data_IF_044514453448
#
_entry.id   IF_044514453448
#
_cell.length_a   1.000
_cell.length_b   1.000
_cell.length_c   1.000
_cell.angle_alpha   90.00
_cell.angle_beta   90.00
_cell.angle_gamma   90.00
#
_symmetry.space_group_name_H-M   'P 1'
#
loop_
_entity.id
_entity.type
_entity.pdbx_description
1 polymer ?
#
# COMPACT_ATOMS: atom_id res chain seq x y z
N UNK A 1 10.25 -96.44 6.43
CA UNK A 1 11.15 -96.04 7.44
C UNK A 1 11.55 -94.34 6.99
N UNK A 2 10.99 -93.36 8.23
CA UNK A 2 11.43 -92.16 7.95
C UNK A 2 12.85 -91.66 8.54
N UNK A 3 14.08 -91.21 7.63
CA UNK A 3 14.62 -90.41 8.73
C UNK A 3 14.56 -89.03 9.01
N UNK A 4 14.78 -88.45 9.48
CA UNK A 4 14.68 -87.54 10.12
C UNK A 4 16.27 -86.62 10.17
N UNK A 5 16.35 -86.08 9.26
CA UNK A 5 17.79 -85.07 9.69
C UNK A 5 17.75 -83.79 10.12
N UNK A 6 18.41 -83.65 11.37
CA UNK A 6 18.83 -82.47 12.47
C UNK A 6 19.47 -81.14 11.71
N UNK A 7 18.72 -80.11 11.54
CA UNK A 7 19.53 -78.96 11.23
C UNK A 7 20.23 -78.63 12.37
N UNK A 8 21.55 -78.16 12.37
CA UNK A 8 22.16 -77.51 13.26
C UNK A 8 22.06 -75.97 12.97
N UNK A 9 21.91 -75.39 14.09
CA UNK A 9 21.98 -73.66 14.48
C UNK A 9 22.74 -72.95 14.04
N UNK A 10 22.55 -72.11 12.81
CA UNK A 10 23.73 -70.84 12.04
C UNK A 10 23.89 -69.76 13.21
N UNK A 11 25.19 -69.77 13.17
CA UNK A 11 25.68 -68.77 14.06
C UNK A 11 25.36 -67.33 13.54
N UNK A 12 25.14 -66.22 14.79
CA UNK A 12 24.75 -65.33 14.18
C UNK A 12 26.31 -64.48 14.31
N UNK A 13 26.56 -63.77 12.77
CA UNK A 13 27.45 -63.37 12.48
C UNK A 13 27.54 -61.34 13.26
N UNK A 14 28.68 -60.80 14.18
CA UNK A 14 28.15 -59.95 15.38
C UNK A 14 28.73 -58.45 13.99
N UNK A 15 27.91 -58.15 13.71
CA UNK A 15 28.27 -56.91 12.25
C UNK A 15 29.18 -56.21 13.60
N UNK A 16 30.66 -55.49 12.66
CA UNK A 16 31.43 -54.67 13.19
C UNK A 16 31.40 -52.77 13.72
N UNK A 17 31.52 -52.42 14.35
CA UNK A 17 31.17 -50.70 15.05
C UNK A 17 31.35 -50.05 13.63
N UNK A 18 30.78 -49.35 13.78
CA UNK A 18 30.71 -48.20 12.53
C UNK A 18 31.67 -47.19 12.97
N UNK A 19 32.70 -46.63 11.87
CA UNK A 19 33.54 -45.90 11.81
C UNK A 19 32.70 -44.56 12.08
N UNK A 20 32.61 -43.59 12.89
CA UNK A 20 32.62 -42.22 12.73
C UNK A 20 33.37 -41.48 12.03
N UNK A 21 33.48 -40.93 10.91
CA UNK A 21 33.94 -39.99 10.22
C UNK A 21 34.13 -39.06 11.11
N UNK A 22 35.06 -38.25 10.88
CA UNK A 22 35.36 -37.14 11.61
C UNK A 22 34.29 -35.49 11.03
N UNK A 23 33.83 -35.01 11.95
CA UNK A 23 32.75 -33.73 11.17
C UNK A 23 33.68 -33.21 10.44
N UNK A 24 33.56 -32.69 9.63
CA UNK A 24 34.61 -32.06 8.74
C UNK A 24 33.75 -29.99 9.49
N UNK A 25 34.17 -29.38 9.94
CA UNK A 25 33.88 -28.08 10.38
C UNK A 25 34.04 -27.29 8.88
N UNK A 26 32.63 -26.85 8.68
CA UNK A 26 32.46 -26.06 7.69
C UNK A 26 32.82 -24.65 8.20
N UNK A 27 33.70 -24.38 7.48
CA UNK A 27 34.11 -22.66 7.96
C UNK A 27 32.69 -21.69 7.59
N UNK A 28 32.23 -20.82 8.62
CA UNK A 28 31.14 -20.73 8.38
C UNK A 28 31.35 -19.43 7.17
N UNK A 29 29.99 -19.28 6.47
CA UNK A 29 29.78 -18.43 5.35
C UNK A 29 31.01 -17.13 5.56
N UNK A 30 31.15 -16.95 4.49
CA UNK A 30 32.33 -15.26 4.75
C UNK A 30 30.98 -14.31 4.88
N UNK A 31 31.13 -13.39 5.92
CA UNK A 31 30.47 -12.40 6.08
C UNK A 31 30.67 -11.55 4.60
N UNK A 32 29.36 -11.51 3.89
CA UNK A 32 29.32 -10.71 2.98
C UNK A 32 29.63 -8.99 2.99
N UNK A 33 30.59 -8.59 3.36
CA UNK A 33 30.60 -7.06 3.37
C UNK A 33 29.48 -6.35 3.01
N UNK A 34 28.95 -5.90 3.73
CA UNK A 34 27.76 -5.06 3.79
C UNK A 34 28.10 -4.10 2.43
N UNK A 35 27.50 -3.86 0.98
CA UNK A 35 28.18 -3.38 0.18
C UNK A 35 27.44 -1.57 0.50
N UNK A 36 28.01 -0.60 0.71
CA UNK A 36 28.09 0.59 1.08
C UNK A 36 26.84 0.93 -0.17
N UNK A 37 25.64 1.51 0.70
CA UNK A 37 24.27 2.34 0.25
C UNK A 37 25.10 2.98 -1.25
N UNK A 38 24.46 3.49 -2.70
CA UNK A 38 24.72 4.74 -3.40
C UNK A 38 24.69 6.06 -2.94
N UNK A 39 25.09 6.99 -3.23
CA UNK A 39 24.91 8.36 -2.21
C UNK A 39 24.78 9.61 -3.51
N UNK A 40 24.02 10.08 -3.37
CA UNK A 40 24.17 11.45 -4.36
C UNK A 40 25.59 12.14 -4.23
N UNK A 41 26.22 12.65 -4.87
CA UNK A 41 26.77 14.25 -5.26
C UNK A 41 27.14 14.66 -3.31
N UNK A 42 25.80 15.37 -3.26
CA UNK A 42 25.52 15.90 -1.76
C UNK A 42 25.95 14.79 -0.42
N UNK A 43 26.64 13.73 -0.18
CA UNK A 43 26.49 12.76 0.59
C UNK A 43 25.38 11.95 1.02
N UNK A 44 23.90 12.37 0.78
CA UNK A 44 22.66 11.51 0.93
C UNK A 44 22.70 10.35 0.37
N UNK A 45 21.36 9.66 0.91
CA UNK A 45 21.47 8.00 0.36
C UNK A 45 20.99 8.59 -1.31
N UNK A 46 21.09 7.84 -2.09
CA UNK A 46 20.67 7.96 -3.44
C UNK A 46 19.36 7.54 -3.03
N UNK A 47 18.65 8.15 -3.10
CA UNK A 47 16.56 7.19 -3.79
C UNK A 47 16.10 7.34 -4.91
N UNK A 48 16.82 7.72 -5.88
CA UNK A 48 16.58 7.92 -7.02
C UNK A 48 15.95 6.77 -8.14
N UNK A 49 15.25 6.93 -8.82
CA UNK A 49 14.88 5.43 -9.27
C UNK A 49 12.95 5.17 -9.48
N UNK A 50 12.73 4.43 -9.92
CA UNK A 50 11.35 3.76 -10.09
C UNK A 50 11.19 3.23 -8.94
N UNK A 51 10.10 3.02 -8.33
CA UNK A 51 9.98 1.77 -7.34
C UNK A 51 8.28 1.49 -7.25
N UNK A 52 8.63 0.49 -6.85
CA UNK A 52 7.28 -0.99 -7.39
C UNK A 52 6.31 -1.02 -5.60
N UNK A 53 5.55 -0.54 -5.37
CA UNK A 53 4.80 -0.52 -4.13
C UNK A 53 3.83 -1.96 -3.86
N UNK A 54 3.45 -2.62 -4.58
CA UNK A 54 2.80 -3.70 -4.75
C UNK A 54 2.96 -4.68 -3.91
N UNK A 55 2.01 -4.90 -3.25
CA UNK A 55 1.89 -6.02 -2.01
C UNK A 55 0.83 -6.86 -1.66
N UNK A 56 0.46 -7.75 -1.76
CA UNK A 56 -0.86 -8.72 -0.70
C UNK A 56 -1.06 -8.78 0.49
N UNK A 57 0.27 -8.06 1.21
CA UNK A 57 -0.35 -7.72 2.63
C UNK A 57 -1.52 -6.83 2.85
N UNK A 58 -2.22 -6.54 3.51
CA UNK A 58 -3.38 -6.01 3.86
C UNK A 58 -2.95 -4.66 4.52
N UNK A 59 -3.24 -3.74 4.77
CA UNK A 59 -3.40 -2.72 5.53
C UNK A 59 -3.79 -2.65 6.48
N UNK A 60 -4.34 -3.32 7.27
CA UNK A 60 -4.98 -3.70 8.49
C UNK A 60 -5.23 -5.05 8.73
N UNK A 61 -4.58 -5.70 9.82
CA UNK A 61 -4.43 -6.93 10.37
C UNK A 61 -5.79 -8.24 10.51
N UNK A 62 -5.70 -8.98 9.84
CA UNK A 62 -7.20 -9.52 9.17
C UNK A 62 -7.54 -10.55 10.59
N UNK A 63 -8.80 -10.64 10.87
CA UNK A 63 -9.47 -11.49 12.52
C UNK A 63 -8.45 -12.77 12.63
N UNK A 64 -8.37 -13.49 11.48
CA UNK A 64 -7.68 -14.66 11.71
C UNK A 64 -6.15 -14.50 12.32
N UNK A 65 -5.52 -13.00 12.30
CA UNK A 65 -4.20 -13.07 12.43
C UNK A 65 -4.37 -12.12 13.65
N UNK A 66 -5.36 -12.28 14.40
CA UNK A 66 -5.12 -11.30 16.32
C UNK A 66 -4.24 -11.97 16.54
N UNK A 67 -3.75 -11.09 17.35
CA UNK A 67 -2.32 -10.97 17.77
C UNK A 67 -1.16 -11.84 17.40
N UNK A 68 -0.86 -11.84 16.42
CA UNK A 68 0.12 -12.08 15.34
C UNK A 68 0.61 -11.04 14.52
N UNK A 69 1.82 -10.28 14.78
CA UNK A 69 2.45 -9.49 14.37
C UNK A 69 2.64 -10.24 12.53
N UNK A 70 3.40 -11.45 12.82
CA UNK A 70 4.21 -12.36 11.21
C UNK A 70 3.63 -13.52 11.40
N UNK A 71 3.45 -13.66 9.72
CA UNK A 71 3.16 -14.89 9.26
C UNK A 71 4.06 -16.28 9.26
N UNK A 72 3.94 -17.25 9.72
CA UNK A 72 4.78 -18.20 9.44
C UNK A 72 5.38 -18.34 7.91
N UNK A 73 6.42 -19.26 7.61
CA UNK A 73 6.69 -19.10 6.54
C UNK A 73 5.89 -20.96 5.44
N UNK A 74 4.61 -21.36 6.23
CA UNK A 74 4.02 -22.12 5.41
C UNK A 74 2.76 -20.63 5.00
N UNK A 75 2.36 -20.21 6.17
CA UNK A 75 1.44 -19.35 5.51
C UNK A 75 1.83 -18.18 4.43
N UNK A 76 2.89 -17.86 4.39
CA UNK A 76 2.77 -17.04 3.54
C UNK A 76 2.72 -17.75 1.89
N UNK A 77 3.24 -19.04 1.70
CA UNK A 77 3.18 -19.53 0.97
C UNK A 77 1.63 -19.84 0.56
N UNK A 78 0.89 -20.04 1.48
CA UNK A 78 -0.60 -20.76 1.44
C UNK A 78 -1.35 -19.03 1.20
N UNK A 79 -0.63 -18.20 1.25
CA UNK A 79 -1.72 -16.77 1.47
C UNK A 79 -1.18 -16.24 -0.51
N UNK A 80 0.10 -16.36 -0.22
CA UNK A 80 0.32 -15.83 -2.16
C UNK A 80 -0.31 -16.76 -3.07
N UNK A 81 -0.79 -18.16 -2.67
CA UNK A 81 -1.18 -18.92 -3.73
C UNK A 81 -2.26 -18.79 -3.90
N UNK A 82 -3.13 -18.36 -2.75
CA UNK A 82 -4.59 -17.91 -2.78
C UNK A 82 -4.86 -16.44 -3.57
N UNK A 83 -3.50 -15.07 -3.35
CA UNK A 83 -3.18 -14.18 -4.24
C UNK A 83 -3.51 -14.65 -5.42
N UNK A 84 -2.82 -15.86 -5.74
CA UNK A 84 -2.71 -16.05 -7.59
C UNK A 84 -3.86 -16.59 -8.41
N UNK A 85 -4.85 -17.46 -7.07
CA UNK A 85 -5.56 -18.06 -7.62
C UNK A 85 -7.12 -17.25 -7.80
N UNK A 86 -7.06 -15.96 -7.30
CA UNK A 86 -8.44 -15.55 -7.05
C UNK A 86 -9.12 -14.91 -8.21
N UNK A 87 -9.83 -15.25 -8.95
CA UNK A 87 -10.14 -15.03 -10.30
C UNK A 87 -10.31 -13.14 -10.48
N UNK A 88 -11.17 -12.36 -9.52
CA UNK A 88 -10.60 -11.04 -8.81
C UNK A 88 -9.55 -10.31 -8.96
N UNK A 89 -8.32 -10.93 -9.18
CA UNK A 89 -7.02 -10.56 -9.04
C UNK A 89 -6.89 -9.82 -7.75
N UNK A 90 -7.97 -9.93 -6.81
CA UNK A 90 -7.71 -9.08 -5.65
C UNK A 90 -6.55 -9.66 -4.79
N UNK A 91 -5.89 -9.12 -3.36
CA UNK A 91 -5.68 -9.63 -2.37
C UNK A 91 -6.59 -10.52 -1.53
N UNK A 92 -6.38 -11.79 -0.86
CA UNK A 92 -7.42 -12.53 -0.03
C UNK A 92 -7.80 -12.00 0.77
N UNK A 93 -8.01 -10.87 1.50
CA UNK A 93 -8.16 -9.90 2.64
C UNK A 93 -8.62 -8.55 2.07
N UNK A 94 -8.52 -8.46 0.85
CA UNK A 94 -9.09 -7.09 0.11
C UNK A 94 -10.35 -6.77 1.12
N UNK A 95 -10.67 -6.15 1.79
CA UNK A 95 -12.08 -5.84 2.58
C UNK A 95 -13.15 -4.96 1.81
N UNK A 96 -12.74 -4.36 0.67
CA UNK A 96 -13.27 -3.42 -0.56
C UNK A 96 -14.88 -4.21 -0.72
N UNK A 97 -16.23 -3.94 -0.91
CA UNK A 97 -17.29 -4.29 -0.99
C UNK A 97 -17.18 -4.73 -2.76
N UNK A 98 -17.64 -5.53 -3.01
CA UNK A 98 -18.08 -5.92 -4.71
C UNK A 98 -18.37 -4.84 -5.06
N UNK A 99 -19.51 -4.07 -5.07
CA UNK A 99 -19.83 -2.34 -5.35
C UNK A 99 -18.24 -1.26 -5.32
N UNK A 100 -17.63 -1.76 -4.63
CA UNK A 100 -16.39 -0.46 -4.69
C UNK A 100 -15.53 -1.28 -5.93
N UNK A 101 -15.46 -2.55 -6.31
CA UNK A 101 -14.50 -2.79 -7.11
C UNK A 101 -14.80 -2.39 -8.59
N UNK A 102 -13.85 -2.24 -8.83
CA UNK A 102 -13.14 -1.45 -10.35
C UNK A 102 -13.76 -2.45 -11.21
N UNK A 103 -14.68 -1.34 -11.86
CA UNK A 103 -15.42 -1.96 -13.67
C UNK A 103 -14.39 -2.32 -14.07
N UNK A 104 -13.13 -2.22 -14.22
CA UNK A 104 -12.26 -2.67 -14.78
C UNK A 104 -11.97 -4.38 -15.53
N UNK A 105 -11.86 -5.07 -16.51
CA UNK A 105 -11.50 -6.12 -16.58
C UNK A 105 -10.43 -6.58 -15.46
N UNK A 106 -10.71 -7.81 -15.16
CA UNK A 106 -9.61 -8.18 -14.20
C UNK A 106 -8.28 -8.25 -14.85
N UNK A 107 -7.93 -8.71 -16.00
CA UNK A 107 -6.52 -8.52 -16.77
C UNK A 107 -6.24 -6.94 -16.83
N UNK A 108 -6.76 -5.95 -16.67
CA UNK A 108 -5.95 -4.70 -16.32
C UNK A 108 -5.77 -4.62 -14.54
N UNK A 109 -5.73 -5.39 -13.72
CA UNK A 109 -5.50 -5.35 -12.20
C UNK A 109 -4.44 -6.11 -12.40
N UNK A 110 -3.48 -4.99 -11.68
CA UNK A 110 -2.03 -5.18 -11.27
C UNK A 110 -2.11 -5.40 -9.42
N UNK A 111 -2.89 -6.14 -8.93
CA UNK A 111 -2.44 -6.46 -7.36
C UNK A 111 -1.17 -6.85 -7.41
N UNK A 112 -0.43 -6.68 -6.12
CA UNK A 112 0.80 -7.47 -5.89
C UNK A 112 0.33 -9.02 -4.93
N UNK A 113 0.88 -9.83 -5.63
CA UNK A 113 0.65 -11.50 -5.06
C UNK A 113 1.39 -11.74 -4.36
N UNK A 114 2.24 -11.19 -3.72
CA UNK A 114 3.19 -11.43 -2.74
C UNK A 114 3.17 -10.55 -1.30
N UNK A 115 3.33 -11.26 -0.29
CA UNK A 115 3.83 -10.74 0.83
C UNK A 115 5.24 -9.71 1.06
N UNK A 116 4.62 -8.47 1.49
CA UNK A 116 6.07 -8.00 1.97
C UNK A 116 6.89 -8.92 2.95
N UNK A 117 8.29 -8.66 2.79
CA UNK A 117 9.65 -9.50 2.65
C UNK A 117 9.54 -9.86 4.29
N UNK A 118 9.45 -8.77 5.51
CA UNK A 118 9.17 -9.36 6.77
C UNK A 118 7.88 -10.04 7.61
N UNK A 119 7.19 -10.59 6.15
CA UNK A 119 6.06 -11.72 6.49
C UNK A 119 4.91 -10.92 7.57
N UNK A 120 4.91 -9.83 7.61
CA UNK A 120 3.66 -8.82 8.40
C UNK A 120 2.52 -9.29 7.76
N UNK A 121 1.74 -9.38 8.78
CA UNK A 121 0.20 -9.79 8.68
C UNK A 121 -0.25 -8.17 8.54
N UNK A 122 0.00 -7.66 8.59
CA UNK A 122 -0.60 -5.88 8.46
C UNK A 122 0.73 -4.88 7.93
N UNK A 123 0.41 -3.28 7.06
CA UNK A 123 0.76 -2.98 6.48
C UNK A 123 1.09 -1.34 7.81
N UNK A 124 -0.05 -1.49 8.75
CA UNK A 124 -0.08 -0.66 9.65
C UNK A 124 0.99 -1.31 11.10
N UNK A 125 1.59 -1.01 11.56
CA UNK A 125 2.81 -1.20 12.39
C UNK A 125 3.03 -0.80 13.57
N UNK A 126 2.01 0.63 13.24
CA UNK A 126 1.51 0.77 14.68
C UNK A 126 0.36 1.55 14.97
N UNK A 127 -0.58 1.32 15.83
CA UNK A 127 -0.63 0.61 16.57
C UNK A 127 0.19 -1.03 16.37
N UNK A 128 0.38 -1.90 17.64
CA UNK A 128 0.61 -2.79 16.79
C UNK A 128 -0.16 -4.16 17.16
N UNK A 129 -1.17 -3.68 17.16
CA UNK A 129 -2.74 -5.06 16.69
C UNK A 129 -2.54 -4.50 15.24
N UNK A 130 -2.19 -3.74 14.48
CA UNK A 130 -2.53 -3.73 13.21
C UNK A 130 -3.42 -2.98 12.55
N UNK A 131 -4.19 -2.37 13.52
CA UNK A 131 -5.53 -1.79 13.17
C UNK A 131 -5.25 -0.28 13.22
N UNK A 132 -6.50 0.36 12.45
CA UNK A 132 -6.52 1.75 12.24
C UNK A 132 -6.71 1.99 13.49
N UNK A 133 -6.59 2.98 14.31
CA UNK A 133 -7.12 3.54 15.73
C UNK A 133 -8.58 3.70 15.25
N UNK A 134 -9.58 4.00 16.95
CA UNK A 134 -10.87 4.38 16.57
C UNK A 134 -11.15 5.77 16.19
N UNK A 135 -12.41 6.09 15.56
CA UNK A 135 -12.38 7.51 15.17
C UNK A 135 -13.47 8.08 16.41
N UNK A 136 -12.78 9.42 16.25
CA UNK A 136 -13.25 10.20 17.30
C UNK A 136 -14.50 10.33 17.13
N UNK A 137 -15.19 11.51 18.31
CA UNK A 137 -16.99 10.72 18.28
C UNK A 137 -17.33 12.11 17.17
N UNK A 138 -16.45 13.34 17.14
CA UNK A 138 -16.31 14.26 16.12
C UNK A 138 -16.41 13.92 14.27
N UNK A 139 -15.21 12.94 14.44
CA UNK A 139 -15.09 12.27 12.65
C UNK A 139 -16.04 10.78 12.55
N UNK A 140 -17.11 10.40 13.76
CA UNK A 140 -18.17 9.83 13.66
C UNK A 140 -19.71 11.12 13.08
N UNK A 141 -19.79 12.16 13.37
CA UNK A 141 -20.51 12.62 13.55
C UNK A 141 -20.24 13.63 12.43
N UNK A 142 -19.13 14.17 11.67
CA UNK A 142 -18.97 14.51 10.51
C UNK A 142 -19.09 13.61 9.20
N UNK A 143 -19.12 11.86 9.63
CA UNK A 143 -19.24 10.84 8.55
C UNK A 143 -20.73 10.74 8.22
N UNK A 144 -21.64 10.99 9.38
CA UNK A 144 -22.89 10.76 9.48
C UNK A 144 -23.18 12.15 8.58
N UNK A 145 -23.26 13.34 9.12
CA UNK A 145 -23.62 14.21 8.56
C UNK A 145 -23.60 14.34 6.60
N UNK A 146 -22.16 13.45 6.05
CA UNK A 146 -21.84 13.74 4.92
C UNK A 146 -22.46 12.52 4.18
N UNK A 147 -22.71 11.32 5.02
CA UNK A 147 -24.15 10.58 4.62
C UNK A 147 -25.22 10.92 4.04
N UNK A 148 -25.88 11.83 5.29
CA UNK A 148 -27.09 12.33 5.14
C UNK A 148 -27.02 13.19 3.88
N UNK A 149 -26.02 14.43 3.92
CA UNK A 149 -26.01 14.95 2.64
C UNK A 149 -26.21 14.31 1.12
N UNK A 150 -25.32 13.16 1.17
CA UNK A 150 -25.29 11.88 -0.08
C UNK A 150 -26.44 11.79 -0.24
N UNK A 151 -27.58 11.64 0.69
CA UNK A 151 -28.62 11.15 0.43
C UNK A 151 -29.81 11.89 0.03
N UNK A 152 -29.35 13.02 -0.02
CA UNK A 152 -30.63 14.82 -0.42
C UNK A 152 -29.79 14.91 -1.85
N UNK A 153 -28.76 14.15 -2.29
CA UNK A 153 -28.21 14.47 -3.69
C UNK A 153 -27.77 13.32 -4.23
N UNK A 154 -27.93 12.95 -5.26
CA UNK A 154 -27.53 11.86 -5.95
C UNK A 154 -26.26 11.44 -6.37
N UNK A 155 -25.66 10.32 -6.87
CA UNK A 155 -23.75 10.19 -6.95
C UNK A 155 -23.77 11.06 -8.29
N UNK A 156 -25.00 11.15 -9.15
CA UNK A 156 -24.63 11.97 -10.63
C UNK A 156 -25.65 13.01 -10.48
N UNK A 157 -26.06 13.72 -9.32
CA UNK A 157 -26.48 15.43 -9.88
C UNK A 157 -25.45 16.44 -10.58
N UNK A 158 -24.38 16.17 -10.48
CA UNK A 158 -23.26 16.96 -10.80
C UNK A 158 -21.98 16.09 -10.84
N UNK A 159 -21.14 16.43 -11.14
CA UNK A 159 -19.39 16.19 -11.19
C UNK A 159 -19.05 16.35 -9.76
N UNK A 160 -19.17 17.25 -8.90
CA UNK A 160 -19.02 17.09 -7.51
C UNK A 160 -19.39 16.36 -6.47
N UNK A 161 -20.43 15.45 -6.64
CA UNK A 161 -20.86 14.54 -6.41
C UNK A 161 -20.21 13.05 -6.99
N UNK A 162 -19.13 13.14 -7.34
CA UNK A 162 -18.01 12.35 -8.44
C UNK A 162 -17.18 12.12 -7.43
N UNK A 163 -16.41 11.06 -7.29
CA UNK A 163 -14.50 11.61 -6.49
C UNK A 163 -13.85 12.07 -7.40
N UNK A 164 -12.92 12.43 -6.42
CA UNK A 164 -11.67 13.23 -7.03
C UNK A 164 -10.69 12.68 -8.14
N UNK A 165 -10.89 11.18 -7.98
CA UNK A 165 -10.10 10.49 -9.20
C UNK A 165 -10.96 10.22 -10.19
N UNK A 166 -12.00 10.18 -9.86
CA UNK A 166 -13.14 9.78 -11.49
C UNK A 166 -12.89 11.58 -11.81
N UNK A 167 -13.28 12.52 -11.07
CA UNK A 167 -12.82 13.66 -11.87
C UNK A 167 -11.53 13.95 -12.26
N UNK A 168 -10.59 13.51 -12.75
CA UNK A 168 -9.15 13.30 -12.66
C UNK A 168 -7.94 14.82 -11.94
N UNK A 169 -8.67 14.92 -10.52
CA UNK A 169 -8.07 16.07 -9.46
C UNK A 169 -6.69 15.36 -8.94
N UNK A 170 -7.29 14.36 -8.22
CA UNK A 170 -6.18 13.70 -7.37
C UNK A 170 -6.67 12.44 -6.55
N UNK A 171 -6.04 11.00 -6.58
CA UNK A 171 -6.48 10.25 -5.19
C UNK A 171 -6.02 10.57 -4.34
N UNK A 172 -5.24 11.69 -3.61
CA UNK A 172 -5.07 12.46 -2.24
C UNK A 172 -3.82 10.92 -1.67
N UNK A 173 -3.41 12.15 -0.62
CA UNK A 173 -2.20 11.39 0.68
C UNK A 173 -2.63 10.46 1.55
N UNK A 174 -2.28 9.75 1.97
CA UNK A 174 -1.45 8.72 1.22
C UNK A 174 -1.88 7.61 0.41
N UNK A 175 -3.33 7.80 0.57
CA UNK A 175 -3.82 6.51 -0.80
C UNK A 175 -3.10 6.47 -2.03
N UNK A 176 -2.57 7.94 -2.38
CA UNK A 176 -2.23 7.18 -3.96
C UNK A 176 -0.63 6.45 -3.52
N UNK A 177 -0.19 6.33 -2.82
CA UNK A 177 1.40 5.31 -2.41
C UNK A 177 0.69 4.07 -1.91
N UNK A 178 -0.70 3.59 -1.53
CA UNK A 178 -0.84 2.37 -1.24
C UNK A 178 -0.88 1.62 -2.03
N UNK A 179 -0.63 -0.07 -1.91
CA UNK A 179 -0.58 -1.15 -2.69
C UNK A 179 -2.12 -1.11 -3.18
N UNK A 180 -2.46 -0.87 -4.77
CA UNK A 180 -3.75 -0.89 -5.18
C UNK A 180 -3.83 -1.65 -6.19
N UNK A 181 -5.05 -1.53 -7.01
CA UNK A 181 -5.36 -2.13 -8.43
C UNK A 181 -4.37 -2.14 -9.45
N UNK A 182 -3.62 -0.92 -9.86
CA UNK A 182 -2.62 -0.86 -10.31
C UNK A 182 -1.97 0.68 -10.53
N UNK A 183 -1.32 0.81 -11.33
CA UNK A 183 -0.17 2.02 -11.42
C UNK A 183 0.50 2.13 -9.66
N UNK A 184 0.77 1.10 -8.99
CA UNK A 184 2.03 0.81 -8.39
C UNK A 184 3.21 1.34 -8.28
N UNK A 185 3.47 2.56 -8.77
CA UNK A 185 4.77 2.98 -9.24
C UNK A 185 5.16 4.29 -8.71
N UNK A 186 6.51 4.53 -7.90
CA UNK A 186 6.51 5.51 -7.29
C UNK A 186 7.86 6.42 -7.91
N UNK A 187 8.13 7.20 -8.49
CA UNK A 187 9.57 7.76 -9.20
C UNK A 187 10.21 9.16 -8.06
N UNK A 188 10.99 8.68 -7.79
CA UNK A 188 11.72 9.68 -6.64
C UNK A 188 13.03 10.48 -7.84
N UNK A 189 13.20 11.73 -7.79
CA UNK A 189 13.95 12.06 -8.57
C UNK A 189 14.69 13.29 -6.97
N UNK A 190 16.04 13.52 -7.29
CA UNK A 190 16.62 14.15 -5.87
C UNK A 190 17.85 15.41 -6.86
N UNK A 191 17.45 16.40 -6.41
CA UNK A 191 18.16 17.76 -6.50
C UNK A 191 18.47 18.55 -5.89
N UNK A 192 19.33 18.92 -5.65
CA UNK A 192 20.31 19.97 -4.79
C UNK A 192 18.92 20.75 -4.48
N UNK A 193 18.21 20.68 -3.57
CA UNK A 193 17.23 21.58 -2.88
C UNK A 193 16.08 21.46 -2.78
N UNK A 194 15.98 20.05 -3.40
CA UNK A 194 14.58 19.67 -3.88
C UNK A 194 14.42 17.73 -4.18
N UNK A 195 13.46 17.24 -3.58
CA UNK A 195 13.19 16.11 -3.83
C UNK A 195 11.71 16.14 -4.31
N UNK A 196 11.40 15.45 -6.21
CA UNK A 196 10.18 15.17 -6.71
C UNK A 196 9.46 13.82 -6.34
N UNK A 197 8.47 13.48 -5.51
CA UNK A 197 8.15 12.09 -5.79
C UNK A 197 6.96 12.37 -6.86
N UNK A 198 7.32 11.73 -7.62
CA UNK A 198 6.05 11.34 -8.99
C UNK A 198 5.48 9.83 -8.40
N UNK A 199 4.00 10.34 -8.45
CA UNK A 199 2.93 8.66 -8.70
C UNK A 199 2.55 8.78 -9.86
N UNK A 200 2.50 7.12 -10.44
CA UNK A 200 2.04 6.87 -11.86
C UNK A 200 0.43 7.06 -11.97
N UNK A 201 -0.52 6.61 -10.52
CA UNK A 201 -1.63 6.92 -10.52
C UNK A 201 -1.47 8.77 -10.39
N UNK A 202 -2.59 9.01 -11.42
CA UNK A 202 -2.51 10.15 -11.35
C UNK A 202 -1.88 11.19 -11.74
N UNK A 203 -0.74 10.63 -12.30
CA UNK A 203 0.23 11.41 -12.65
C UNK A 203 0.51 13.18 -11.34
N UNK A 204 0.11 12.31 -10.16
CA UNK A 204 1.02 13.73 -9.12
C UNK A 204 2.06 13.38 -8.79
N UNK A 205 2.85 14.52 -8.99
CA UNK A 205 4.06 15.06 -8.64
C UNK A 205 3.92 16.04 -7.68
N UNK A 206 4.86 15.46 -6.50
CA UNK A 206 5.03 16.44 -5.28
C UNK A 206 6.37 17.37 -5.49
N UNK A 207 6.37 18.36 -5.40
CA UNK A 207 8.01 18.95 -5.23
C UNK A 207 8.15 19.63 -3.77
N UNK A 208 9.07 19.08 -3.69
CA UNK A 208 9.54 19.10 -1.87
C UNK A 208 10.30 19.54 -1.63
N UNK A 209 10.60 21.38 -1.42
CA UNK A 209 11.70 21.84 -0.73
C UNK A 209 12.48 21.47 -0.07
N UNK A 210 14.12 21.34 0.40
CA UNK A 210 14.73 20.72 1.69
C UNK A 210 15.55 21.31 2.21
N UNK A 211 15.07 22.91 1.97
CA UNK A 211 15.76 24.04 2.71
C UNK A 211 15.45 24.69 3.99
N UNK A 212 14.63 23.85 4.55
CA UNK A 212 14.44 24.28 5.86
C UNK A 212 13.42 25.31 6.15
N UNK A 213 12.53 25.89 4.79
CA UNK A 213 11.57 26.58 5.47
C UNK A 213 10.19 26.05 5.56
N UNK A 214 9.72 27.14 6.25
CA UNK A 214 8.20 26.49 7.02
C UNK A 214 7.25 26.30 6.00
N UNK A 215 6.04 25.44 6.09
CA UNK A 215 4.58 25.37 5.94
C UNK A 215 4.63 27.01 5.25
N UNK A 216 3.48 26.83 4.09
CA UNK A 216 2.94 27.73 3.80
C UNK A 216 1.93 28.32 5.08
N UNK A 217 1.21 29.74 5.02
CA UNK A 217 0.27 29.91 6.09
C UNK A 217 -1.12 29.03 5.96
N UNK A 218 -1.68 28.66 6.81
CA UNK A 218 -2.63 28.25 7.05
C UNK A 218 -4.02 28.15 6.67
N UNK A 219 -4.25 29.38 5.96
CA UNK A 219 -4.77 29.97 4.72
C UNK A 219 -4.45 29.07 3.25
N UNK A 220 -3.66 28.64 2.90
CA UNK A 220 -3.32 27.96 1.48
C UNK A 220 -3.25 26.59 1.72
N UNK A 221 -3.87 25.96 1.32
CA UNK A 221 -4.16 24.35 1.28
C UNK A 221 -4.35 23.73 0.44
N UNK A 222 -3.83 22.66 -0.32
CA UNK A 222 -4.16 22.49 -1.15
C UNK A 222 -4.35 20.33 -1.43
N UNK A 223 -4.91 19.94 -2.47
CA UNK A 223 -5.34 18.85 -2.43
C UNK A 223 -4.51 17.49 -2.08
N UNK A 224 -2.87 18.26 -2.12
CA UNK A 224 -1.94 17.06 -1.81
C UNK A 224 -1.28 17.53 -0.61
N UNK A 225 -1.91 18.49 -0.02
CA UNK A 225 -1.47 19.69 1.14
C UNK A 225 -0.09 20.73 0.89
N UNK A 226 0.83 20.64 2.15
CA UNK A 226 2.12 21.32 1.62
C UNK A 226 2.92 20.78 2.38
N UNK A 227 4.37 20.06 1.33
CA UNK A 227 4.84 19.08 1.85
C UNK A 227 6.03 20.14 2.19
N UNK A 228 7.15 19.58 3.06
CA UNK A 228 8.67 20.15 3.35
C UNK A 228 9.24 19.13 3.72
N UNK A 229 10.82 18.80 2.79
CA UNK A 229 11.67 17.84 3.21
C UNK A 229 12.93 18.28 3.94
N UNK A 230 13.32 17.31 5.19
CA UNK A 230 14.54 17.45 5.52
C UNK A 230 15.16 15.74 5.36
N UNK A 231 16.75 15.61 6.12
CA UNK A 231 17.19 14.28 6.37
C UNK A 231 17.39 14.21 7.76
N UNK A 232 17.12 13.24 8.06
CA UNK A 232 17.41 12.37 9.37
C UNK A 232 18.41 11.70 9.35
N UNK A 233 19.97 11.85 9.27
CA UNK A 233 20.92 11.04 9.06
C UNK A 233 20.95 10.38 7.36
N UNK A 234 20.38 8.48 7.35
CA UNK A 234 20.03 8.29 6.13
C UNK A 234 18.50 8.13 5.79
N UNK A 235 17.86 9.00 6.66
CA UNK A 235 16.44 8.97 5.99
C UNK A 235 15.99 10.05 5.43
N UNK A 236 15.42 10.29 4.57
CA UNK A 236 14.55 11.40 3.28
C UNK A 236 13.17 11.36 4.54
N UNK A 237 13.16 12.67 5.33
CA UNK A 237 11.72 13.08 5.99
C UNK A 237 11.03 13.83 5.31
N UNK A 238 9.71 13.55 5.16
CA UNK A 238 8.73 14.78 4.31
C UNK A 238 7.77 15.01 5.08
N UNK A 239 7.27 16.12 6.04
CA UNK A 239 6.46 16.69 6.39
C UNK A 239 5.42 17.47 5.74
N UNK A 240 4.38 16.68 5.70
CA UNK A 240 3.04 17.58 5.00
C UNK A 240 2.18 17.87 5.61
N UNK A 241 1.56 18.87 5.78
CA UNK A 241 0.19 19.69 6.29
C UNK A 241 -0.77 20.74 5.12
N UNK A 242 -1.77 21.48 5.64
CA UNK A 242 -2.60 22.60 5.02
C UNK A 242 -2.86 21.91 3.57
N UNK A 243 -3.27 20.62 3.89
CA UNK A 243 -4.53 19.96 3.45
C UNK A 243 -6.13 21.05 3.56
N UNK A 244 -6.47 20.17 2.00
CA UNK A 244 -8.35 20.53 1.87
C UNK A 244 -8.99 19.81 3.15
N UNK A 245 -10.49 20.38 3.40
CA UNK A 245 -11.19 19.99 4.06
C UNK A 245 -11.95 18.61 3.13
N UNK A 246 -11.52 18.52 1.44
CA UNK A 246 -12.45 17.72 0.32
C UNK A 246 -11.46 16.38 0.41
N UNK A 247 -10.11 16.37 0.99
CA UNK A 247 -8.74 15.13 1.04
C UNK A 247 -9.32 14.59 1.83
N UNK A 248 -9.94 13.44 1.55
CA UNK A 248 -10.37 12.76 2.69
C UNK A 248 -9.96 10.82 2.50
N UNK A 249 -8.95 10.81 2.86
CA UNK A 249 -8.03 9.70 3.39
C UNK A 249 -9.07 9.23 4.49
N UNK A 250 -9.61 8.42 4.72
CA UNK A 250 -10.47 7.61 5.50
C UNK A 250 -11.30 8.51 6.70
N UNK A 251 -11.98 9.57 6.34
CA UNK A 251 -12.04 10.68 7.27
C UNK A 251 -11.61 11.57 7.54
N UNK A 252 -10.16 11.14 7.32
CA UNK A 252 -9.61 12.94 7.65
C UNK A 252 -9.35 13.82 6.46
N UNK A 253 -9.17 15.13 6.95
CA UNK A 253 -8.77 16.12 6.39
C UNK A 253 -8.47 17.11 6.75
N UNK A 254 -8.72 18.75 6.79
CA UNK A 254 -8.60 20.01 7.07
C UNK A 254 -6.97 19.85 7.95
N UNK A 255 -7.19 19.30 8.86
CA UNK A 255 -6.61 18.96 10.20
C UNK A 255 -5.55 17.71 10.16
N UNK A 256 -5.01 17.14 9.34
CA UNK A 256 -4.47 16.17 8.92
C UNK A 256 -2.98 16.48 8.76
N UNK A 257 -1.95 15.84 9.69
CA UNK A 257 -0.73 15.76 9.44
C UNK A 257 0.26 14.59 9.23
N UNK A 258 0.80 14.55 7.78
CA UNK A 258 1.63 13.11 7.23
C UNK A 258 2.78 13.63 7.45
N UNK A 259 3.71 12.49 8.28
CA UNK A 259 4.81 12.55 8.45
C UNK A 259 5.51 11.42 7.28
N UNK A 260 6.16 11.44 6.57
CA UNK A 260 6.44 10.69 5.49
C UNK A 260 8.26 10.17 6.00
N UNK A 261 8.71 8.94 6.19
CA UNK A 261 9.61 8.57 6.05
C UNK A 261 9.99 7.53 4.94
N UNK A 262 11.19 8.28 4.12
CA UNK A 262 11.82 6.91 3.10
C UNK A 262 13.31 6.82 3.68
N UNK A 263 13.90 5.81 3.57
CA UNK A 263 15.10 4.70 3.88
C UNK A 263 15.65 3.82 2.87
N UNK A 264 16.71 4.05 3.08
CA UNK A 264 17.28 3.11 1.44
C UNK A 264 17.60 1.91 2.10
N UNK A 265 16.98 0.60 1.99
CA UNK A 265 17.63 -1.09 2.88
C UNK A 265 18.75 -1.39 2.12
N UNK A 266 18.55 -1.60 0.57
CA UNK A 266 19.95 -1.94 0.02
C UNK A 266 19.70 -1.61 -1.31
N UNK A 267 20.22 -2.17 -2.14
CA UNK A 267 20.74 -1.55 -3.73
C UNK A 267 19.15 -1.43 -4.23
N UNK A 268 18.34 -2.37 -3.97
CA UNK A 268 17.33 -2.96 -4.79
C UNK A 268 15.66 -2.45 -4.02
N UNK A 269 15.89 -2.05 -2.67
CA UNK A 269 14.78 -1.76 -1.95
C UNK A 269 14.76 -0.01 -1.29
N UNK A 270 13.69 0.68 -0.64
CA UNK A 270 13.78 1.85 0.06
C UNK A 270 12.63 1.07 0.90
N UNK A 271 12.63 1.65 2.45
CA UNK A 271 11.58 1.46 3.16
C UNK A 271 10.88 2.32 3.14
N UNK A 272 9.42 2.98 2.53
CA UNK A 272 8.79 3.59 2.73
C UNK A 272 7.78 3.45 3.71
N UNK A 273 7.84 4.70 5.00
CA UNK A 273 6.69 4.73 5.77
C UNK A 273 5.81 5.74 6.37
N UNK A 274 4.88 5.70 6.68
CA UNK A 274 4.11 6.98 7.08
C UNK A 274 3.69 7.62 8.09
N UNK A 275 3.11 8.26 8.81
CA UNK A 275 2.65 8.63 10.41
C UNK A 275 1.72 9.44 10.03
N UNK A 276 0.10 8.94 10.41
CA UNK A 276 -1.31 9.84 10.23
C UNK A 276 -1.76 10.07 11.35
N UNK A 277 -1.35 11.60 11.87
CA UNK A 277 -2.05 12.37 12.93
C UNK A 277 -3.01 13.39 12.67
N UNK A 278 -4.35 13.38 12.79
CA UNK A 278 -5.44 13.81 12.87
C UNK A 278 -6.10 13.91 14.32
N UNK A 279 -5.85 14.61 15.35
CA UNK A 279 -6.66 14.28 16.40
C UNK A 279 -8.25 14.80 16.41
N UNK A 280 -8.52 15.16 15.71
CA UNK A 280 -10.14 15.23 14.95
C UNK A 280 -10.76 14.09 14.77
N UNK A 281 -9.74 13.24 13.98
CA UNK A 281 -10.14 12.08 13.16
C UNK A 281 -9.78 10.98 13.93
N UNK A 282 -8.72 10.43 14.43
CA UNK A 282 -8.27 9.07 15.35
C UNK A 282 -7.90 9.46 16.59
N UNK A 283 -8.10 8.69 17.57
CA UNK A 283 -7.86 8.44 19.07
C UNK A 283 -6.52 8.34 19.00
N UNK A 284 -5.35 8.55 18.22
CA UNK A 284 -4.48 8.61 17.98
C UNK A 284 -3.32 8.47 16.71
N UNK A 285 -2.29 8.97 17.00
CA UNK A 285 -1.85 8.87 15.54
C UNK A 285 -1.76 7.23 15.20
N UNK A 286 -1.16 6.79 13.46
CA UNK A 286 -0.85 5.20 13.58
C UNK A 286 -0.09 5.72 12.50
N UNK A 287 0.89 4.47 12.54
CA UNK A 287 1.90 4.20 11.00
C UNK A 287 1.68 3.38 10.59
N UNK A 288 1.77 3.34 9.18
CA UNK A 288 2.11 2.35 8.02
C UNK A 288 3.55 2.43 7.74
N UNK A 289 4.00 0.70 7.07
CA UNK A 289 5.65 0.39 6.62
C UNK A 289 5.75 -0.42 5.78
N UNK A 290 5.85 -0.12 4.56
CA UNK A 290 6.56 -1.52 3.30
C UNK A 290 7.52 -1.36 2.89
N UNK A 291 8.34 -2.06 2.33
CA UNK A 291 9.27 -1.67 1.20
C UNK A 291 8.59 -1.53 0.03
N UNK A 292 9.44 -1.17 -0.61
CA UNK A 292 9.48 -0.56 -2.52
C UNK A 292 10.32 -1.32 -2.73
N UNK A 293 10.20 -1.58 -4.02
CA UNK A 293 11.14 -2.56 -4.77
C UNK A 293 11.68 -1.48 -6.19
N UNK A 294 12.71 -1.25 -6.59
CA UNK A 294 13.40 -1.24 -7.83
C UNK A 294 12.65 -1.97 -9.05
N UNK A 295 12.02 -1.56 -9.83
CA UNK A 295 11.74 -1.75 -11.18
C UNK A 295 12.06 -1.37 -12.70
N UNK A 296 12.53 -1.94 -13.44
CA UNK A 296 12.71 -1.52 -14.68
C UNK A 296 12.22 -1.32 -15.23
N UNK A 297 10.85 -1.20 -15.22
CA UNK A 297 9.52 -0.97 -15.52
C UNK A 297 9.72 0.61 -16.29
N UNK A 298 8.93 1.31 -17.24
CA UNK A 298 8.77 2.56 -17.14
C UNK A 298 7.37 3.18 -16.54
N UNK A 299 7.33 4.15 -16.05
CA UNK A 299 6.30 4.94 -15.71
C UNK A 299 5.21 5.25 -16.99
N UNK A 300 4.49 4.79 -17.07
CA UNK A 300 3.22 5.49 -17.94
C UNK A 300 2.88 6.57 -18.10
N UNK A 301 2.29 7.08 -18.96
CA UNK A 301 1.23 8.65 -18.59
C UNK A 301 -0.02 7.74 -18.62
N UNK A 302 -0.42 8.18 -17.47
CA UNK A 302 -1.88 8.33 -16.75
C UNK A 302 -2.39 9.61 -16.86
N UNK A 303 -3.53 9.25 -18.81
CA UNK A 303 -3.92 9.97 -19.59
C UNK A 303 -5.51 9.99 -18.80
N UNK A 304 -5.67 10.17 -17.53
CA UNK A 304 -6.79 10.39 -17.08
C UNK A 304 -8.05 11.75 -17.83
N UNK A 305 -6.96 12.46 -18.58
CA UNK A 305 -8.42 13.70 -18.64
C UNK A 305 -9.04 13.21 -20.09
N UNK A 306 -7.43 12.94 -20.95
CA UNK A 306 -8.22 12.03 -22.33
C UNK A 306 -8.62 11.32 -22.38
N UNK A 307 -9.87 11.43 -23.38
CA UNK A 307 -11.00 9.98 -23.38
C UNK A 307 -11.67 10.08 -21.82
N UNK A 308 -11.66 11.12 -20.95
CA UNK A 308 -12.85 11.20 -19.81
C UNK A 308 -13.85 10.98 -20.23
N UNK A 309 -14.81 9.97 -21.12
CA UNK A 309 -16.21 10.36 -21.42
C UNK A 309 -16.91 9.81 -20.40
N UNK A 310 -16.17 8.68 -19.41
CA UNK A 310 -17.39 8.11 -18.39
C UNK A 310 -17.88 9.21 -17.72
N UNK A 311 -17.23 9.94 -17.01
CA UNK A 311 -18.11 11.38 -16.54
C UNK A 311 -18.87 12.11 -16.85
N UNK A 312 -18.65 12.16 -18.21
CA UNK A 312 -19.61 12.93 -19.25
C UNK A 312 -21.34 12.16 -19.66
N UNK A 313 -21.05 10.38 -19.42
CA UNK A 313 -21.81 9.53 -20.08
C UNK A 313 -22.29 9.31 -18.35
N UNK A 314 -21.60 9.01 -17.48
CA UNK A 314 -22.79 8.86 -16.29
C UNK A 314 -23.88 10.08 -15.76
N UNK A 315 -23.20 11.40 -15.95
CA UNK A 315 -23.96 12.38 -15.52
C UNK A 315 -25.06 12.71 -16.73
N UNK A 316 -24.76 11.89 -18.10
CA UNK A 316 -25.83 12.31 -19.29
C UNK A 316 -27.31 11.10 -18.92
N UNK A 317 -26.79 9.87 -18.81
CA UNK A 317 -27.44 8.92 -18.03
C UNK A 317 -27.95 8.90 -17.25
N UNK A 318 -27.80 9.95 -16.10
CA UNK A 318 -28.48 9.60 -14.92
C UNK A 318 -29.58 10.69 -15.15
N UNK A 319 -29.28 11.81 -16.37
CA UNK A 319 -30.42 12.89 -16.67
C UNK A 319 -31.39 12.34 -17.52
N UNK A 320 -31.17 11.04 -18.71
CA UNK A 320 -32.14 10.39 -19.31
C UNK A 320 -33.15 9.65 -18.61
N UNK A 321 -32.59 9.16 -17.44
CA UNK A 321 -33.18 8.05 -16.50
C UNK A 321 -34.12 9.38 -15.68
N UNK A 322 -33.80 10.26 -14.99
CA UNK A 322 -34.93 11.29 -14.42
C UNK A 322 -35.73 11.90 -15.47
N UNK A 323 -35.47 12.06 -16.50
CA UNK A 323 -36.74 12.20 -17.49
C UNK A 323 -37.33 11.14 -17.67
N UNK A 324 -37.13 9.58 -18.24
CA UNK A 324 -37.84 8.45 -18.57
C UNK A 324 -38.93 8.62 -17.30
N UNK A 325 -38.60 8.57 -15.86
CA UNK A 325 -39.45 8.57 -14.60
C UNK A 325 -40.43 9.82 -14.78
N UNK A 326 -40.21 11.06 -15.03
CA UNK A 326 -40.91 12.36 -15.29
C UNK A 326 -42.21 11.51 -16.47
N UNK A 327 -41.94 11.53 -17.36
CA UNK A 327 -42.39 11.00 -18.39
C UNK A 327 -43.06 9.24 -17.91
N UNK A 328 -43.30 8.93 -17.43
CA UNK A 328 -43.50 7.40 -16.77
C UNK A 328 -45.02 8.00 -15.29
N UNK A 329 -44.47 8.75 -14.53
CA UNK A 329 -44.86 9.50 -13.43
C UNK A 329 -45.89 9.95 -13.87
N UNK A 330 -46.14 10.99 -14.95
CA UNK A 330 -47.33 11.91 -15.56
C UNK A 330 -48.30 11.02 -16.51
N UNK A 331 -48.30 9.73 -16.55
CA UNK A 331 -48.60 9.03 -17.19
C UNK A 331 -50.10 7.72 -16.47
N UNK A 332 -49.86 8.18 -14.67
CA UNK A 332 -49.97 7.41 -13.85
C UNK A 332 -51.08 8.55 -13.48
#
# INVERSE_FOLDING_TARGET
MLGFALAAPAAAQTKPPAQTNPVTHTKPPAQTKARALPRTPDGHPDLQGIWDFRSATPLERPSRYAGREFMTPDEVIAYEQLALEREDGRPPDDARSPEEQSVHPVWWLDYGKTVVKSRRTSLIVDPLDGKMPPQTAEARERAAARRTAARTHGPADSYENRSLQERCITRGLPEVTLPGPYNNNLQIVQTPGYVVLFTEMIHDARIIPMDGRPHAGPAIRSWMGDSRGHWEGDTLVVDTANFTDRTNFRGAGANLHLIERITRLDADAIEYRFTLDDPTTWTKPWTVAYPMVTTDGLIYEFACHEGNYGLRDILSGARYEEKAAEETGKKQ
#
